data_IF_643846634723
#
_entry.id   IF_643846634723
#
_cell.length_a   1.000
_cell.length_b   1.000
_cell.length_c   1.000
_cell.angle_alpha   90.00
_cell.angle_beta   90.00
_cell.angle_gamma   90.00
#
_symmetry.space_group_name_H-M   'P 1'
#
loop_
_entity.id
_entity.type
_entity.pdbx_description
1 polymer ?
#
# COMPACT_ATOMS: atom_id res chain seq x y z
N UNK A 1 17.54 -16.63 13.09
CA UNK A 1 17.25 -15.47 13.64
C UNK A 1 16.60 -15.48 12.74
N UNK A 2 15.10 -14.85 13.10
CA UNK A 2 14.24 -14.44 11.73
C UNK A 2 14.87 -12.50 11.42
N UNK A 3 15.14 -12.94 10.38
CA UNK A 3 16.22 -11.33 9.73
C UNK A 3 14.76 -10.98 9.16
N UNK A 4 14.06 -9.48 9.97
CA UNK A 4 13.13 -8.56 9.50
C UNK A 4 13.32 -8.45 8.45
N UNK A 5 12.44 -8.63 7.46
CA UNK A 5 12.42 -7.73 6.15
C UNK A 5 12.07 -6.05 6.01
N UNK A 6 13.31 -5.71 5.12
CA UNK A 6 13.41 -4.10 5.26
C UNK A 6 12.99 -3.62 3.88
N UNK A 7 12.29 -2.39 3.68
CA UNK A 7 12.68 -1.71 2.15
C UNK A 7 13.33 -0.47 2.60
N UNK A 8 13.96 0.41 1.52
CA UNK A 8 14.53 1.56 1.93
C UNK A 8 13.99 2.72 1.42
N UNK A 9 13.51 4.10 2.24
CA UNK A 9 12.52 4.57 1.85
C UNK A 9 13.48 6.47 1.69
N UNK A 10 13.36 7.14 1.02
CA UNK A 10 13.87 8.34 0.96
C UNK A 10 12.97 9.78 1.48
N UNK A 11 13.27 9.77 2.75
CA UNK A 11 12.45 10.85 3.48
C UNK A 11 11.79 12.21 2.33
N UNK A 12 11.02 12.55 2.36
CA UNK A 12 10.31 13.41 1.42
C UNK A 12 10.49 15.02 2.07
N UNK A 13 10.92 14.84 3.67
CA UNK A 13 11.19 16.14 4.17
C UNK A 13 12.77 16.64 4.38
N UNK A 14 13.71 15.66 4.57
CA UNK A 14 14.82 16.19 4.53
C UNK A 14 16.12 15.17 3.57
N UNK A 15 15.33 14.33 3.06
CA UNK A 15 16.09 13.82 2.15
C UNK A 15 17.09 12.58 2.23
N UNK A 16 17.08 12.01 3.60
CA UNK A 16 17.75 11.55 4.00
C UNK A 16 17.02 9.39 3.84
N UNK A 17 17.93 8.94 3.74
CA UNK A 17 17.25 7.52 3.65
C UNK A 17 17.03 6.71 4.62
N UNK A 18 16.09 5.97 4.71
CA UNK A 18 15.99 5.32 6.40
C UNK A 18 15.20 3.29 5.60
N UNK A 19 15.60 2.70 6.09
CA UNK A 19 15.67 1.28 6.20
C UNK A 19 14.68 1.22 7.28
N UNK A 20 13.12 1.15 6.54
CA UNK A 20 11.41 0.32 7.78
C UNK A 20 11.42 -0.77 7.30
N UNK A 21 11.05 -1.02 7.92
CA UNK A 21 10.32 -2.75 8.29
C UNK A 21 9.26 -2.72 7.33
N UNK A 22 9.22 -4.19 6.40
CA UNK A 22 7.84 -4.31 5.86
C UNK A 22 6.60 -4.31 6.55
N UNK A 23 6.55 -5.21 7.82
CA UNK A 23 5.59 -5.49 8.62
C UNK A 23 6.37 -4.92 9.73
N UNK A 24 5.16 -3.81 10.78
CA UNK A 24 5.64 -3.48 12.02
C UNK A 24 4.53 -2.95 12.49
N UNK A 25 4.30 -3.14 14.07
CA UNK A 25 3.86 -2.40 14.47
C UNK A 25 4.06 -0.72 15.07
N UNK A 26 2.69 0.60 14.51
CA UNK A 26 3.01 1.97 14.62
C UNK A 26 3.35 2.36 12.87
N UNK A 27 4.04 3.60 12.55
CA UNK A 27 3.75 3.77 11.64
C UNK A 27 5.51 4.59 11.56
N UNK A 28 6.28 4.06 10.38
CA UNK A 28 8.01 4.69 10.13
C UNK A 28 7.63 6.11 10.20
N UNK A 29 8.97 6.37 10.65
CA UNK A 29 9.40 7.50 11.02
C UNK A 29 10.67 8.10 10.71
N UNK A 30 11.01 9.39 10.10
CA UNK A 30 12.43 9.27 9.87
C UNK A 30 13.39 9.59 11.03
N UNK A 31 14.68 8.71 11.00
CA UNK A 31 15.22 8.66 12.21
C UNK A 31 16.02 10.01 12.19
N UNK A 32 16.14 11.03 11.11
CA UNK A 32 16.99 12.14 11.45
C UNK A 32 15.69 13.27 12.08
N UNK A 33 14.69 13.52 11.15
CA UNK A 33 13.92 14.81 11.53
C UNK A 33 12.81 14.82 11.94
N UNK A 34 12.52 13.25 12.00
CA UNK A 34 11.42 12.83 13.02
C UNK A 34 9.87 13.13 12.31
N UNK A 35 9.80 13.73 11.24
CA UNK A 35 8.70 12.93 10.45
C UNK A 35 7.97 11.84 9.63
N UNK A 36 6.75 11.44 9.49
CA UNK A 36 6.57 10.34 8.90
C UNK A 36 6.81 10.19 7.69
N UNK A 37 7.45 8.68 7.74
CA UNK A 37 7.33 8.36 6.04
C UNK A 37 6.27 8.14 5.69
N UNK A 38 6.50 7.49 4.20
CA UNK A 38 5.57 6.93 3.45
C UNK A 38 5.81 5.44 3.85
N UNK A 39 5.06 4.26 3.81
CA UNK A 39 5.31 2.67 4.24
C UNK A 39 4.58 2.59 2.46
N UNK A 40 5.67 2.55 1.62
CA UNK A 40 5.58 1.45 0.24
C UNK A 40 6.34 0.41 0.49
N UNK A 41 6.07 -0.60 0.22
CA UNK A 41 6.77 -1.90 0.51
C UNK A 41 5.79 -3.01 -0.80
N UNK A 42 6.74 -3.99 -0.99
CA UNK A 42 6.50 -5.16 -1.79
C UNK A 42 5.77 -5.81 -1.15
N UNK A 43 4.62 -6.85 -1.24
CA UNK A 43 4.49 -8.20 -0.78
C UNK A 43 4.36 -9.00 -1.75
N UNK A 44 3.88 -10.63 -1.06
CA UNK A 44 4.30 -11.87 -2.33
C UNK A 44 2.92 -13.08 -0.88
N UNK A 45 2.95 -14.04 -2.39
CA UNK A 45 2.19 -15.28 -1.25
C UNK A 45 2.76 -15.79 -0.45
N UNK A 46 3.93 -15.60 0.15
CA UNK A 46 4.48 -16.12 1.14
C UNK A 46 4.09 -15.39 2.37
N UNK A 47 3.94 -13.83 2.19
CA UNK A 47 3.99 -12.59 3.48
C UNK A 47 3.02 -12.29 3.52
N UNK A 48 2.30 -11.93 2.00
CA UNK A 48 0.62 -10.82 2.22
C UNK A 48 0.34 -10.39 3.44
N UNK A 49 -0.17 -12.09 4.17
CA UNK A 49 -0.62 -11.79 5.62
C UNK A 49 -0.40 -10.75 6.36
N UNK A 50 1.05 -11.52 6.76
CA UNK A 50 2.12 -10.41 7.34
C UNK A 50 1.79 -8.72 7.41
N UNK A 51 2.40 -9.10 6.04
CA UNK A 51 2.17 -7.09 5.15
C UNK A 51 1.45 -6.38 5.27
N UNK A 52 0.28 -7.41 4.85
CA UNK A 52 -1.44 -6.40 4.60
C UNK A 52 -2.28 -6.76 5.34
N UNK A 53 -2.54 -8.30 5.74
CA UNK A 53 -3.93 -8.47 6.48
C UNK A 53 -3.52 -8.34 7.84
N UNK A 54 -2.74 -7.98 8.23
CA UNK A 54 -2.28 -7.83 10.05
C UNK A 54 -1.85 -6.40 10.00
N UNK A 55 -1.95 -5.64 9.17
CA UNK A 55 -1.77 -4.53 9.64
C UNK A 55 -2.69 -3.66 9.96
N UNK A 56 -2.47 -2.76 11.22
CA UNK A 56 -3.18 -1.92 12.25
C UNK A 56 -3.45 -0.68 10.85
N UNK A 57 -3.18 -0.39 9.91
CA UNK A 57 -2.95 0.80 9.75
C UNK A 57 -3.75 0.27 7.94
N UNK A 58 -4.93 1.25 8.00
CA UNK A 58 -5.30 0.71 6.30
C UNK A 58 -4.57 1.06 4.99
N UNK A 59 -4.59 -0.93 4.15
CA UNK A 59 -3.76 -0.72 3.28
C UNK A 59 -4.31 -0.67 1.62
N UNK A 60 -3.40 0.59 1.20
CA UNK A 60 -3.68 0.66 -0.35
C UNK A 60 -2.90 -0.93 -0.80
N UNK A 61 -3.43 -1.61 -1.58
CA UNK A 61 -3.09 -2.67 -2.53
C UNK A 61 -3.20 -2.47 -3.99
N UNK A 62 -2.05 -2.59 -4.50
CA UNK A 62 -1.59 -2.17 -6.02
C UNK A 62 -1.53 -3.40 -7.07
N UNK A 63 -2.15 -4.15 -7.47
CA UNK A 63 -2.36 -5.61 -7.86
C UNK A 63 -1.72 -5.21 -9.56
N UNK A 64 -0.52 -5.00 -9.58
CA UNK A 64 0.22 -5.03 -11.24
C UNK A 64 1.25 -6.05 -12.08
N UNK A 65 1.56 -5.56 -13.20
CA UNK A 65 2.18 -7.11 -13.56
C UNK A 65 3.00 -6.00 -15.09
N UNK A 66 4.40 -6.47 -15.11
CA UNK A 66 5.38 -5.71 -15.95
C UNK A 66 4.67 -5.56 -17.44
N UNK A 67 3.84 -6.21 -18.34
CA UNK A 67 3.73 -6.09 -19.16
C UNK A 67 2.37 -5.05 -19.08
N UNK A 68 1.69 -4.59 -18.01
CA UNK A 68 0.52 -3.51 -17.98
C UNK A 68 1.03 -2.50 -17.89
N UNK A 69 0.73 -2.10 -19.60
CA UNK A 69 0.91 -0.50 -19.83
C UNK A 69 0.25 0.97 -18.64
N UNK A 70 -1.11 0.62 -18.65
CA UNK A 70 -1.69 1.12 -17.48
C UNK A 70 -1.42 1.11 -16.34
N UNK A 71 -0.49 0.39 -15.47
CA UNK A 71 0.37 0.29 -14.11
C UNK A 71 1.55 0.99 -14.34
N UNK A 72 2.09 1.41 -15.16
CA UNK A 72 3.50 1.77 -15.05
C UNK A 72 3.35 3.77 -14.89
N UNK A 73 1.92 3.94 -15.02
CA UNK A 73 1.51 5.76 -14.52
C UNK A 73 0.59 5.50 -13.41
N UNK A 74 -0.11 4.45 -12.76
CA UNK A 74 -1.23 4.20 -11.76
C UNK A 74 0.02 3.71 -10.70
N UNK A 75 1.31 3.10 -10.57
CA UNK A 75 1.84 2.66 -9.41
C UNK A 75 2.72 3.85 -8.94
N UNK A 76 3.27 4.88 -10.22
CA UNK A 76 3.60 6.08 -9.55
C UNK A 76 3.10 6.91 -8.69
N UNK A 77 1.94 6.65 -9.28
CA UNK A 77 0.64 7.99 -9.36
C UNK A 77 0.17 7.28 -7.30
N UNK A 78 0.33 5.82 -6.77
CA UNK A 78 0.21 5.84 -5.50
C UNK A 78 1.32 6.23 -4.78
N UNK A 79 2.09 5.66 -5.22
CA UNK A 79 3.37 6.10 -4.25
C UNK A 79 3.67 7.69 -4.46
N UNK A 80 3.23 8.44 -5.13
CA UNK A 80 3.10 10.01 -4.72
C UNK A 80 1.67 10.33 -3.72
N UNK A 81 0.71 9.40 -3.55
CA UNK A 81 -0.76 9.27 -2.84
C UNK A 81 -0.11 8.65 -1.48
N UNK A 82 0.87 8.05 -1.31
CA UNK A 82 1.36 7.19 -0.18
C UNK A 82 2.21 8.29 0.87
N UNK A 83 2.96 9.08 -0.45
CA UNK A 83 4.07 10.57 0.13
C UNK A 83 3.24 11.31 0.97
N UNK A 84 1.62 11.66 -0.13
CA UNK A 84 1.05 12.76 0.75
C UNK A 84 0.32 12.47 2.24
N UNK A 85 -0.16 11.41 2.04
CA UNK A 85 -0.66 10.26 3.01
C UNK A 85 0.22 9.27 4.21
N UNK A 86 1.71 10.50 4.29
CA UNK A 86 2.22 9.79 5.14
C UNK A 86 2.20 9.35 6.60
N UNK A 87 2.29 8.49 6.92
CA UNK A 87 1.93 7.58 8.40
C UNK A 87 -0.18 7.22 8.45
N UNK A 88 -0.66 7.72 7.63
CA UNK A 88 -2.08 7.24 7.26
C UNK A 88 -2.52 6.12 6.59
N UNK A 89 -1.64 5.84 5.74
CA UNK A 89 -1.68 4.35 5.26
C UNK A 89 -0.34 3.88 4.45
N UNK A 90 -0.57 2.65 4.12
CA UNK A 90 0.16 1.82 3.82
C UNK A 90 -0.04 1.81 2.63
N UNK A 91 1.18 1.49 1.47
CA UNK A 91 0.34 0.61 -0.28
C UNK A 91 1.85 -0.31 -0.09
N UNK A 92 0.82 -1.38 -0.56
CA UNK A 92 1.28 -2.70 -0.18
C UNK A 92 1.22 -3.35 -2.34
N UNK A 93 2.68 -3.28 -3.13
CA UNK A 93 2.54 -3.61 -4.47
C UNK A 93 2.73 -4.96 -4.22
N UNK A 94 1.76 -5.57 -5.18
CA UNK A 94 2.35 -6.83 -5.27
C UNK A 94 1.96 -7.45 -7.20
N UNK A 95 2.75 -8.18 -7.58
CA UNK A 95 3.40 -8.57 -9.15
C UNK A 95 2.87 -9.34 -8.85
N UNK A 96 1.67 -9.51 -9.70
CA UNK A 96 0.14 -10.91 -9.92
C UNK A 96 1.51 -11.98 -10.29
N UNK A 97 2.18 -11.64 -11.38
CA UNK A 97 2.36 -12.75 -12.68
C UNK A 97 3.33 -13.61 -11.54
N UNK A 98 4.17 -13.05 -10.13
CA UNK A 98 4.88 -13.88 -9.23
C UNK A 98 3.73 -14.25 -8.36
N UNK A 99 3.46 -13.91 -8.10
CA UNK A 99 2.30 -14.04 -7.03
C UNK A 99 0.39 -14.68 -7.44
N UNK A 100 0.57 -15.71 -7.92
CA UNK A 100 -0.69 -16.67 -8.15
C UNK A 100 -1.71 -16.61 -7.03
N UNK A 101 -1.45 -17.03 -5.84
CA UNK A 101 -2.50 -17.03 -4.96
C UNK A 101 -2.78 -15.91 -4.37
N UNK A 102 -2.60 -14.67 -4.55
CA UNK A 102 -2.77 -13.60 -3.68
C UNK A 102 -3.64 -13.41 -5.14
N UNK A 103 -3.71 -13.08 -6.62
CA UNK A 103 -3.86 -13.11 -7.94
C UNK A 103 -5.63 -13.37 -7.90
N UNK A 104 -5.26 -14.98 -6.93
CA UNK A 104 -6.51 -15.67 -6.93
C UNK A 104 -7.36 -15.27 -5.89
N UNK A 105 -7.17 -15.05 -4.93
CA UNK A 105 -7.44 -14.57 -3.92
C UNK A 105 -8.27 -13.62 -3.86
N UNK A 106 -7.83 -12.59 -4.76
CA UNK A 106 -8.66 -11.33 -5.05
C UNK A 106 -9.73 -11.05 -5.90
N UNK A 107 -9.55 -12.33 -6.81
CA UNK A 107 -10.19 -13.21 -8.11
C UNK A 107 -9.67 -11.55 -9.39
N UNK A 108 -8.40 -11.51 -9.54
CA UNK A 108 -7.85 -10.34 -10.42
C UNK A 108 -8.17 -10.79 -11.68
N UNK A 109 -8.75 -10.40 -12.74
CA UNK A 109 -9.25 -10.14 -13.53
C UNK A 109 -8.53 -9.04 -14.63
N UNK A 110 -8.11 -8.31 -14.37
CA UNK A 110 -7.14 -7.50 -14.96
C UNK A 110 -6.19 -6.58 -14.28
N UNK A 111 -5.41 -6.39 -14.65
CA UNK A 111 -4.31 -4.84 -13.82
C UNK A 111 -4.52 -3.74 -14.72
N UNK A 112 -4.36 -2.26 -13.74
CA UNK A 112 -3.95 -2.60 -12.86
C UNK A 112 -5.50 -3.27 -11.66
N UNK A 113 -5.58 -3.40 -10.23
CA UNK A 113 -6.89 -3.75 -9.74
C UNK A 113 -6.41 -3.28 -8.46
N UNK A 114 -6.79 -2.12 -7.83
CA UNK A 114 -6.60 -1.55 -6.43
C UNK A 114 -7.37 -1.67 -5.51
N UNK A 115 -7.27 -2.16 -4.05
CA UNK A 115 -7.69 -2.74 -3.36
C UNK A 115 -7.93 -1.58 -2.12
N UNK A 116 -8.61 -1.10 -0.95
CA UNK A 116 -8.03 -0.61 0.49
C UNK A 116 -8.61 -1.73 1.10
N UNK A 117 -8.19 -2.02 2.02
CA UNK A 117 -8.24 -3.08 3.46
C UNK A 117 -7.90 -2.44 4.25
N UNK A 118 -8.99 -2.82 5.22
CA UNK A 118 -8.90 -2.45 6.69
C UNK A 118 -8.82 -4.14 7.96
N UNK A 119 -7.61 -4.04 8.44
CA UNK A 119 -7.31 -5.12 9.26
C UNK A 119 -7.82 -6.76 8.19
N UNK A 120 -7.75 -6.45 6.93
CA UNK A 120 -7.37 -7.91 5.88
C UNK A 120 -8.51 -7.57 5.33
N UNK A 121 -9.94 -6.89 5.39
CA UNK A 121 -10.70 -6.85 4.82
C UNK A 121 -10.87 -5.66 3.92
N UNK A 122 -11.26 -6.45 2.71
CA UNK A 122 -11.60 -5.07 1.65
C UNK A 122 -12.67 -4.45 1.88
N UNK A 123 -12.50 -3.06 2.16
CA UNK A 123 -13.72 -1.63 2.09
C UNK A 123 -13.56 -1.13 0.93
N UNK A 124 -12.84 -1.32 -0.24
CA UNK A 124 -12.85 -0.86 -1.59
C UNK A 124 -12.03 -1.17 -2.75
N UNK A 125 -12.42 -1.50 -3.71
CA UNK A 125 -11.80 -1.81 -4.94
C UNK A 125 -12.29 -1.14 -5.96
N UNK A 126 -11.31 -1.09 -7.11
CA UNK A 126 -10.96 -0.34 -8.00
C UNK A 126 -10.45 -0.99 -9.12
N UNK A 127 -10.61 -0.38 -10.28
CA UNK A 127 -10.22 -1.63 -11.74
C UNK A 127 -9.77 -0.11 -12.38
N UNK A 128 -8.69 -0.38 -13.33
CA UNK A 128 -8.05 0.04 -14.35
C UNK A 128 -7.51 1.55 -13.76
N UNK A 129 -6.64 2.56 -14.51
CA UNK A 129 -6.35 3.59 -14.53
C UNK A 129 -6.88 4.81 -13.81
N UNK A 130 -6.32 5.39 -12.98
CA UNK A 130 -7.14 6.88 -12.92
C UNK A 130 -5.90 8.13 -12.46
N UNK A 131 -6.01 8.90 -12.68
CA UNK A 131 -4.62 10.40 -11.94
C UNK A 131 -4.59 10.72 -10.42
N UNK A 132 -3.58 10.77 -10.00
CA UNK A 132 -3.19 10.33 -8.69
C UNK A 132 -4.12 11.19 -7.83
N UNK A 133 -4.79 12.31 -8.48
CA UNK A 133 -5.73 13.34 -7.63
C UNK A 133 -7.21 12.19 -7.61
N UNK A 134 -7.89 11.40 -8.44
CA UNK A 134 -8.91 10.53 -8.31
C UNK A 134 -8.48 9.49 -7.47
N UNK A 135 -7.13 8.92 -7.55
CA UNK A 135 -6.88 7.68 -6.70
C UNK A 135 -6.97 8.64 -5.56
N UNK A 136 -6.79 9.26 -4.97
CA UNK A 136 -6.47 10.16 -3.34
C UNK A 136 -7.80 10.19 -2.77
N UNK A 137 -8.86 11.02 -4.04
CA UNK A 137 -10.07 11.09 -3.47
C UNK A 137 -10.79 9.89 -3.16
N UNK A 138 -10.61 8.33 -4.05
CA UNK A 138 -10.62 7.61 -4.00
C UNK A 138 -11.05 6.58 -2.27
N UNK A 139 -9.19 6.76 -1.88
CA UNK A 139 -8.66 6.32 -0.87
C UNK A 139 -9.11 6.90 0.33
N UNK A 140 -8.98 8.40 0.09
CA UNK A 140 -9.55 9.63 0.93
C UNK A 140 -11.19 8.80 1.84
N UNK A 141 -12.10 8.48 1.04
CA UNK A 141 -13.28 8.31 0.77
C UNK A 141 -13.60 6.78 1.87
N UNK A 142 -12.74 5.55 1.03
CA UNK A 142 -12.78 4.86 2.30
C UNK A 142 -12.22 4.97 3.28
N UNK A 143 -11.53 6.02 3.43
CA UNK A 143 -10.74 5.66 4.79
C UNK A 143 -11.93 6.34 5.55
N UNK A 144 -12.85 7.79 5.49
CA UNK A 144 -14.13 8.37 6.23
C UNK A 144 -15.06 7.10 6.38
N UNK A 145 -15.36 6.31 5.29
CA UNK A 145 -16.33 5.21 5.41
C UNK A 145 -16.06 4.37 6.53
N UNK A 146 -14.90 3.96 6.63
CA UNK A 146 -15.01 2.75 8.14
C UNK A 146 -14.59 3.51 9.27
N UNK A 147 -14.47 5.18 9.61
CA UNK A 147 -14.70 5.32 10.63
C UNK A 147 -15.91 6.04 11.35
N UNK A 148 -16.80 5.48 10.46
CA UNK A 148 -18.32 5.82 10.50
C UNK A 148 -18.66 4.13 10.78
N UNK A 149 -18.23 3.38 10.51
CA UNK A 149 -18.66 2.03 10.89
C UNK A 149 -18.19 1.56 12.29
N UNK A 150 -16.98 2.27 12.50
CA UNK A 150 -16.09 1.75 13.98
C UNK A 150 -17.11 2.88 15.10
N UNK A 151 -18.16 3.23 14.96
CA UNK A 151 -18.61 4.40 15.73
C UNK A 151 -19.92 3.87 15.95
N UNK A 152 -20.69 2.44 16.14
CA UNK A 152 -21.45 1.68 16.43
C UNK A 152 -20.82 0.74 17.27
#
# INVERSE_FOLDING_TARGET
>A
MNTTRTTTVTCPHCGRDNRIPVAAEGRPTCGHCKQPLPWVVDAGDDDFAEVADNAVQPVVVDLWATWCGPCRMVSPALEQVARDLAGRIKLVKVDIDQNPGVSQRFEVQAVPTLLVQDHGETVARQAGAAPAHALRQWIEQALEDRRTTASH
#
